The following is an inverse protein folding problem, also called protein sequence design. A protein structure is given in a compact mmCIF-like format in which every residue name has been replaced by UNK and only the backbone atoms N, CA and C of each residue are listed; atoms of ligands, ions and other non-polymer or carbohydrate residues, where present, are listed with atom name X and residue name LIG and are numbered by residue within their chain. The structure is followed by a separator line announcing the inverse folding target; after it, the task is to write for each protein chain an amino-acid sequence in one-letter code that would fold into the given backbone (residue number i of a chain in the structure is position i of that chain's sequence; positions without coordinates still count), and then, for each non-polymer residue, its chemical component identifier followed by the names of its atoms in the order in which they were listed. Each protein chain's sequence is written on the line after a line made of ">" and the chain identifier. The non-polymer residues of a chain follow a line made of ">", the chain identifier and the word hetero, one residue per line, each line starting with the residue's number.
data_IF_253268161291
#
_entry.id   IF_253268161291
#
_cell.length_a   1.000
_cell.length_b   1.000
_cell.length_c   1.000
_cell.angle_alpha   90.00
_cell.angle_beta   90.00
_cell.angle_gamma   90.00
#
_symmetry.space_group_name_H-M   'P 1'
#
loop_
_entity.id
_entity.type
_entity.pdbx_description
1 polymer ?
#
# COMPACT_ATOMS: atom_id res chain seq x y z
N UNK A 1 11.78 -6.02 9.16
CA UNK A 1 10.90 -5.76 9.37
C UNK A 1 10.81 -6.66 10.89
N UNK A 2 10.85 -8.04 10.88
CA UNK A 2 11.16 -9.22 11.48
C UNK A 2 11.54 -9.16 12.81
N UNK A 3 12.91 -8.41 13.03
CA UNK A 3 13.64 -8.55 13.84
C UNK A 3 13.43 -7.19 14.27
N UNK A 4 13.04 -5.87 14.17
CA UNK A 4 13.29 -4.58 14.69
C UNK A 4 11.45 -4.48 15.02
N UNK A 5 10.52 -4.80 14.00
CA UNK A 5 9.11 -4.32 14.67
C UNK A 5 8.06 -5.78 14.34
N UNK A 6 8.08 -6.63 14.74
CA UNK A 6 7.54 -7.94 14.80
C UNK A 6 5.98 -7.71 15.13
N UNK A 7 5.29 -6.92 16.02
CA UNK A 7 4.00 -6.49 16.19
C UNK A 7 3.55 -5.82 14.57
N UNK A 8 4.22 -5.29 13.55
CA UNK A 8 3.79 -5.00 12.50
C UNK A 8 3.36 -5.97 11.35
N UNK A 9 4.86 -6.52 11.23
CA UNK A 9 4.49 -7.94 10.22
C UNK A 9 3.61 -8.74 10.73
N UNK A 10 3.20 -9.02 12.03
CA UNK A 10 2.29 -9.64 12.28
C UNK A 10 1.27 -8.83 11.98
N UNK A 11 1.06 -7.93 12.21
CA UNK A 11 -0.94 -7.40 11.45
C UNK A 11 -0.55 -7.37 10.49
N UNK A 12 0.09 -6.91 9.73
CA UNK A 12 0.32 -7.46 8.01
C UNK A 12 -0.32 -8.41 7.17
N UNK A 13 -0.11 -9.51 8.16
CA UNK A 13 0.04 -11.06 7.57
C UNK A 13 -1.52 -11.64 8.27
N UNK A 14 -1.71 -11.02 9.19
CA UNK A 14 -2.77 -11.32 10.53
C UNK A 14 -2.43 -12.68 11.51
N UNK A 15 -0.99 -12.74 11.66
CA UNK A 15 -0.59 -13.92 12.67
C UNK A 15 -0.78 -14.00 13.80
N UNK A 16 -1.82 -14.54 14.72
CA UNK A 16 -2.48 -13.95 16.00
C UNK A 16 -1.25 -15.12 16.65
N UNK A 17 -0.82 -16.27 16.82
CA UNK A 17 -0.51 -17.31 17.16
C UNK A 17 1.00 -16.36 18.21
N UNK A 18 1.64 -16.80 19.37
CA UNK A 18 2.77 -15.53 19.30
C UNK A 18 4.07 -16.38 19.15
N UNK A 19 4.09 -17.83 18.63
CA UNK A 19 5.60 -18.65 18.21
C UNK A 19 5.16 -19.67 17.74
N UNK A 20 4.73 -19.52 16.74
CA UNK A 20 3.98 -20.74 15.73
C UNK A 20 4.85 -20.00 14.05
N UNK A 21 4.70 -21.62 13.04
CA UNK A 21 4.73 -21.30 11.54
C UNK A 21 3.80 -20.41 11.60
N UNK A 22 4.20 -19.23 10.06
CA UNK A 22 3.13 -18.39 9.82
C UNK A 22 2.61 -18.51 8.46
N UNK A 23 1.75 -18.86 8.02
CA UNK A 23 1.11 -18.51 6.90
C UNK A 23 0.97 -17.27 6.78
N UNK A 24 1.29 -17.40 4.89
CA UNK A 24 1.18 -15.98 4.36
C UNK A 24 -0.38 -15.98 3.54
N UNK A 25 -0.98 -14.95 4.24
CA UNK A 25 -2.52 -14.79 3.50
C UNK A 25 -2.43 -14.18 2.06
N UNK A 26 -3.21 -14.89 0.94
CA UNK A 26 -3.27 -13.98 -0.13
C UNK A 26 -4.42 -13.15 -0.28
N UNK A 27 -5.54 -13.18 0.00
CA UNK A 27 -6.39 -12.46 0.54
C UNK A 27 -7.27 -13.28 2.05
N UNK A 28 -8.07 -12.65 2.61
CA UNK A 28 -8.95 -12.49 3.55
C UNK A 28 -9.00 -11.70 4.34
N UNK A 29 -9.90 -11.53 5.63
CA UNK A 29 -10.73 -11.00 6.01
C UNK A 29 -10.27 -11.12 8.14
N UNK A 30 -9.79 -10.04 8.45
CA UNK A 30 -9.47 -10.06 10.17
C UNK A 30 -10.29 -9.88 10.80
N UNK A 31 -11.02 -10.80 11.98
CA UNK A 31 -11.60 -10.41 13.28
C UNK A 31 -11.10 -9.60 14.16
N UNK A 32 -10.73 -8.34 14.38
CA UNK A 32 -10.23 -8.47 15.99
C UNK A 32 -10.41 -8.66 17.02
N UNK A 33 -11.69 -9.12 17.28
CA UNK A 33 -12.84 -9.50 18.45
C UNK A 33 -11.92 -11.20 18.47
N UNK A 34 -12.36 -12.09 17.75
CA UNK A 34 -12.25 -13.31 17.64
C UNK A 34 -10.87 -13.73 17.59
N UNK A 35 -9.78 -13.09 17.05
CA UNK A 35 -8.47 -12.83 17.15
C UNK A 35 -8.12 -13.87 15.69
N UNK A 36 -8.71 -14.05 15.08
CA UNK A 36 -9.05 -14.67 13.97
C UNK A 36 -9.07 -13.98 12.12
N UNK A 37 -8.41 -15.08 11.57
CA UNK A 37 -8.15 -14.65 9.99
C UNK A 37 -8.95 -15.94 8.97
N UNK A 38 -9.91 -15.31 8.29
CA UNK A 38 -10.91 -15.91 7.45
C UNK A 38 -10.38 -16.03 6.15
N UNK A 39 -9.61 -16.29 5.83
CA UNK A 39 -8.84 -16.40 3.86
C UNK A 39 -8.38 -17.54 3.38
N UNK A 40 -7.54 -17.34 2.08
CA UNK A 40 -7.30 -18.11 0.96
C UNK A 40 -5.08 -18.02 1.65
N UNK A 41 -5.02 -18.98 2.71
CA UNK A 41 -3.84 -18.44 3.47
C UNK A 41 -2.76 -20.25 2.13
N UNK A 42 -1.43 -19.71 2.67
CA UNK A 42 -0.42 -21.09 1.66
C UNK A 42 0.33 -21.29 3.45
N UNK A 43 0.10 -22.92 3.37
CA UNK A 43 1.06 -22.58 5.00
C UNK A 43 2.04 -22.69 4.90
N UNK A 44 2.95 -22.17 5.68
CA UNK A 44 4.40 -21.61 6.11
C UNK A 44 5.28 -20.96 5.38
N UNK A 45 4.50 -20.17 4.48
CA UNK A 45 4.75 -19.59 3.20
C UNK A 45 5.53 -18.24 3.87
N UNK A 46 5.16 -17.48 4.76
CA UNK A 46 5.04 -16.92 5.60
C UNK A 46 7.11 -16.55 6.53
N UNK A 47 6.85 -17.96 7.16
CA UNK A 47 8.03 -18.41 7.96
C UNK A 47 9.11 -18.46 6.95
N UNK A 48 8.73 -19.39 5.77
CA UNK A 48 10.09 -19.25 4.44
C UNK A 48 10.61 -17.79 4.25
N UNK A 49 9.20 -16.72 4.06
CA UNK A 49 9.94 -15.43 3.47
C UNK A 49 10.64 -14.84 4.68
N UNK A 50 10.41 -14.75 6.01
CA UNK A 50 11.43 -14.29 7.04
C UNK A 50 12.59 -14.86 7.18
N UNK A 51 12.52 -16.37 7.04
CA UNK A 51 13.24 -17.62 7.84
C UNK A 51 14.28 -18.24 6.99
N UNK A 52 14.01 -18.35 5.53
CA UNK A 52 14.10 -19.31 4.36
C UNK A 52 13.51 -20.70 4.81
N UNK A 53 12.68 -21.31 5.63
CA UNK A 53 12.35 -22.37 6.52
C UNK A 53 10.99 -22.37 6.94
N UNK A 54 10.14 -22.97 6.26
CA UNK A 54 8.76 -23.33 6.48
C UNK A 54 8.70 -23.56 8.17
N UNK A 55 9.15 -24.11 9.15
CA UNK A 55 8.83 -24.42 10.69
C UNK A 55 9.43 -23.55 11.44
N UNK A 56 10.47 -22.36 10.82
CA UNK A 56 10.45 -21.25 12.03
C UNK A 56 9.75 -20.52 12.55
N UNK A 57 9.42 -20.24 13.63
CA UNK A 57 8.21 -19.41 14.32
C UNK A 57 8.56 -18.27 14.33
N UNK A 58 7.64 -17.44 13.68
CA UNK A 58 7.50 -16.02 13.95
C UNK A 58 6.95 -15.31 14.98
N UNK A 59 7.03 -14.49 15.58
CA UNK A 59 6.45 -13.68 16.42
C UNK A 59 5.25 -13.27 16.10
N UNK A 60 4.40 -13.53 16.59
CA UNK A 60 2.84 -13.06 16.31
C UNK A 60 2.08 -11.76 17.59
N UNK A 61 1.14 -11.62 17.23
CA UNK A 61 0.34 -10.36 17.87
C UNK A 61 0.06 -10.44 18.82
N UNK A 62 -0.31 -12.18 19.59
CA UNK A 62 -0.48 -12.69 20.73
C UNK A 62 0.75 -12.66 22.08
N UNK A 63 1.99 -12.08 21.51
CA UNK A 63 3.00 -12.03 22.08
C UNK A 63 3.48 -10.75 22.28
N UNK A 64 2.77 -9.64 22.19
CA UNK A 64 1.90 -8.30 22.52
C UNK A 64 0.85 -8.11 23.42
N UNK A 65 0.73 -7.52 24.64
CA UNK A 65 -0.25 -6.54 24.61
C UNK A 65 -1.34 -6.17 24.09
N UNK A 66 -2.84 -6.25 24.10
CA UNK A 66 -3.91 -5.65 23.38
C UNK A 66 -3.52 -4.32 22.99
N UNK A 67 -3.23 -3.75 24.02
CA UNK A 67 -3.00 -1.64 24.33
C UNK A 67 -1.90 -1.47 23.27
N UNK A 68 -0.72 -2.28 23.00
CA UNK A 68 0.17 -2.57 22.02
C UNK A 68 0.25 -2.52 20.74
N UNK A 69 -0.60 -3.33 20.20
CA UNK A 69 -1.16 -3.62 18.85
C UNK A 69 -1.25 -2.94 18.21
N UNK A 70 -1.18 -2.52 16.84
CA UNK A 70 -1.79 -1.71 15.80
C UNK A 70 -3.11 -2.15 15.55
N UNK A 71 -3.68 -1.40 14.58
CA UNK A 71 -5.30 -1.82 14.25
C UNK A 71 -5.18 -2.87 13.33
N UNK A 72 -5.54 -4.37 13.62
CA UNK A 72 -4.74 -5.43 12.56
C UNK A 72 -4.96 -5.58 11.05
N UNK A 73 -6.87 -5.34 11.20
CA UNK A 73 -7.86 -5.55 9.99
C UNK A 73 -7.16 -4.16 8.81
N UNK A 74 -7.30 -3.09 9.00
CA UNK A 74 -6.80 -1.69 8.12
C UNK A 74 -5.71 -1.94 7.72
N UNK A 75 -4.40 -2.69 8.71
CA UNK A 75 -2.68 -2.75 8.25
C UNK A 75 -3.33 -4.04 7.04
N UNK A 76 -3.89 -5.09 7.55
CA UNK A 76 -4.29 -6.23 6.47
C UNK A 76 -4.93 -5.66 5.42
N UNK A 77 -5.75 -5.10 5.79
CA UNK A 77 -6.65 -5.03 3.83
C UNK A 77 -5.60 -4.31 3.01
N UNK A 78 -4.91 -3.33 4.11
CA UNK A 78 -4.17 -1.78 2.60
C UNK A 78 -2.84 -2.81 2.40
N UNK A 79 -2.22 -3.75 3.16
CA UNK A 79 -0.68 -4.22 2.62
C UNK A 79 -1.42 -5.22 1.23
N UNK A 80 -2.22 -6.29 1.94
CA UNK A 80 -2.78 -7.31 0.60
C UNK A 80 -3.10 -6.25 -0.71
N UNK A 81 -4.17 -5.53 -0.37
CA UNK A 81 -4.49 -4.61 -1.45
C UNK A 81 -2.97 -3.99 -1.77
N UNK A 82 -2.02 -3.32 -1.48
CA UNK A 82 -1.21 -2.83 -1.97
C UNK A 82 0.12 -3.85 -3.09
N UNK A 83 -0.28 -5.20 -2.08
CA UNK A 83 0.87 -6.41 -2.81
C UNK A 83 -0.12 -6.93 -4.24
N UNK A 84 -1.47 -7.14 -4.13
CA UNK A 84 -2.23 -7.08 -5.19
C UNK A 84 -1.95 -6.38 -6.43
N UNK A 85 -2.15 -5.20 -6.07
CA UNK A 85 -1.75 -3.98 -7.28
C UNK A 85 0.09 -4.47 -7.72
N UNK A 86 0.63 -4.05 -6.79
CA UNK A 86 2.03 -4.57 -7.38
C UNK A 86 2.25 -5.45 -8.33
N UNK A 87 1.93 -6.74 -7.98
CA UNK A 87 1.83 -7.82 -8.78
C UNK A 87 0.95 -7.85 -10.03
N UNK A 88 -0.18 -7.55 -10.35
CA UNK A 88 -1.24 -7.17 -11.19
C UNK A 88 -0.47 -5.93 -11.83
N UNK A 89 0.60 -5.22 -11.91
CA UNK A 89 1.27 -4.15 -12.92
C UNK A 89 2.63 -5.08 -13.06
N UNK A 90 3.03 -6.16 -12.60
CA UNK A 90 4.14 -6.83 -12.69
C UNK A 90 3.47 -7.68 -13.89
N UNK A 91 2.28 -8.15 -13.57
CA UNK A 91 1.90 -9.52 -14.57
C UNK A 91 0.98 -8.12 -15.75
N UNK A 92 0.64 -7.22 -15.98
CA UNK A 92 0.47 -6.88 -17.09
C UNK A 92 1.91 -5.84 -17.97
N UNK A 93 2.41 -6.11 -17.48
CA UNK A 93 3.84 -5.54 -18.17
C UNK A 93 4.43 -6.75 -18.50
N UNK A 94 4.32 -7.45 -17.97
CA UNK A 94 4.91 -8.69 -18.55
C UNK A 94 3.89 -9.83 -20.30
N UNK A 95 2.68 -9.69 -19.62
CA UNK A 95 1.49 -9.85 -20.99
C UNK A 95 1.86 -8.82 -21.91
N UNK A 96 2.03 -7.23 -21.51
CA UNK A 96 2.79 -6.02 -22.53
C UNK A 96 3.78 -6.51 -23.27
N UNK A 97 4.80 -6.69 -22.82
CA UNK A 97 5.87 -7.87 -23.67
C UNK A 97 5.81 -8.75 -24.22
N UNK A 98 5.07 -9.65 -23.99
CA UNK A 98 4.87 -10.79 -24.60
C UNK A 98 4.11 -10.63 -25.79
N UNK A 99 3.07 -9.78 -25.87
CA UNK A 99 2.32 -9.40 -26.85
C UNK A 99 3.38 -8.29 -27.67
N UNK A 100 3.99 -7.79 -27.24
CA UNK A 100 4.77 -6.99 -28.02
C UNK A 100 5.62 -7.18 -28.89
N UNK A 101 6.61 -8.53 -28.16
CA UNK A 101 7.36 -9.15 -28.83
C UNK A 101 6.61 -10.22 -30.37
N UNK A 102 5.23 -10.71 -29.89
CA UNK A 102 4.80 -11.41 -31.24
C UNK A 102 4.23 -10.10 -31.85
N UNK A 103 4.41 -8.94 -32.10
CA UNK A 103 4.09 -7.66 -32.84
C UNK A 103 2.22 -7.51 -32.74
N UNK A 104 1.97 -7.99 -31.69
CA UNK A 104 0.28 -7.82 -32.10
C UNK A 104 -0.72 -7.59 -30.48
N UNK A 105 0.40 -6.17 -30.13
CA UNK A 105 0.24 -5.53 -28.58
C UNK A 105 -1.10 -4.13 -29.47
N UNK A 106 -0.91 -3.55 -30.43
CA UNK A 106 -1.69 -3.14 -31.41
C UNK A 106 -3.39 -3.80 -31.66
N UNK A 107 -3.49 -4.61 -31.42
CA UNK A 107 -4.34 -5.09 -32.20
C UNK A 107 -5.47 -5.47 -31.29
N UNK A 108 -5.03 -5.79 -29.66
CA UNK A 108 -6.46 -5.70 -28.96
C UNK A 108 -6.00 -4.53 -28.53
N UNK A 109 -7.30 -3.41 -28.35
CA UNK A 109 -7.74 -2.59 -27.76
C UNK A 109 -7.82 -2.80 -26.53
N UNK A 110 -8.48 -3.83 -25.98
CA UNK A 110 -8.80 -3.88 -24.47
C UNK A 110 -7.48 -3.83 -23.71
N UNK A 111 -6.28 -4.74 -24.26
CA UNK A 111 -5.27 -4.66 -23.18
C UNK A 111 -4.59 -3.34 -23.68
N UNK A 112 -4.92 -2.12 -24.18
CA UNK A 112 -4.37 -0.70 -24.05
C UNK A 112 -5.13 -0.02 -23.36
N UNK A 113 -6.46 0.01 -23.29
CA UNK A 113 -7.40 0.33 -22.00
C UNK A 113 -6.88 0.11 -20.79
N UNK A 114 -6.44 -1.23 -20.33
CA UNK A 114 -6.15 -1.64 -19.11
C UNK A 114 -4.77 -0.64 -18.79
N UNK A 115 -3.96 -0.86 -19.56
CA UNK A 115 -2.72 0.07 -19.76
C UNK A 115 -2.94 1.83 -19.62
N UNK A 116 -3.56 2.30 -20.34
CA UNK A 116 -3.76 3.19 -19.64
C UNK A 116 -4.46 3.93 -18.52
N UNK A 117 -5.26 2.70 -18.08
CA UNK A 117 -5.84 2.95 -16.52
C UNK A 117 -4.71 2.30 -15.43
N UNK A 118 -3.66 2.04 -15.91
CA UNK A 118 -2.92 0.80 -15.25
C UNK A 118 -1.77 2.42 -14.31
N UNK A 119 -1.72 3.86 -14.54
CA UNK A 119 -0.84 4.62 -14.22
C UNK A 119 -1.86 5.20 -12.95
N UNK A 120 -3.07 5.12 -12.45
CA UNK A 120 -3.48 4.82 -11.39
C UNK A 120 -3.45 3.71 -10.21
N UNK A 121 -2.71 2.73 -10.47
CA UNK A 121 -2.37 1.37 -9.66
C UNK A 121 -1.07 1.82 -8.77
N UNK A 122 -0.01 2.37 -9.50
CA UNK A 122 1.39 3.26 -8.68
C UNK A 122 0.98 4.03 -7.28
N UNK A 123 -0.07 4.83 -7.98
CA UNK A 123 -0.53 5.77 -6.56
C UNK A 123 -1.26 5.35 -5.88
N UNK A 124 -2.56 4.23 -6.15
CA UNK A 124 -3.18 4.00 -4.94
C UNK A 124 -1.79 2.85 -4.28
N UNK A 125 -1.11 1.74 -4.59
CA UNK A 125 -0.52 0.85 -3.96
C UNK A 125 0.56 2.04 -3.15
N UNK A 126 1.12 3.12 -3.62
CA UNK A 126 1.87 3.86 -2.58
C UNK A 126 0.76 4.30 -1.38
N UNK A 127 -0.16 4.88 -1.66
CA UNK A 127 -1.04 5.25 -0.35
C UNK A 127 -1.27 4.22 0.40
N UNK A 128 -1.70 3.03 -0.22
CA UNK A 128 -1.69 1.60 0.52
C UNK A 128 -0.84 1.35 1.37
N UNK A 129 0.82 1.33 0.70
CA UNK A 129 1.55 1.60 1.62
C UNK A 129 1.97 2.34 2.58
N UNK A 130 1.45 3.23 2.76
CA UNK A 130 1.89 4.53 3.95
C UNK A 130 0.49 4.38 4.40
N UNK A 131 -0.43 3.84 4.29
CA UNK A 131 -1.41 3.11 5.63
C UNK A 131 -1.09 2.32 5.98
N UNK A 132 -0.10 1.03 5.55
CA UNK A 132 -0.09 0.09 6.13
C UNK A 132 1.48 0.40 6.57
N UNK A 133 2.02 1.41 6.50
CA UNK A 133 3.16 1.33 7.16
C UNK A 133 3.24 2.62 8.64
N UNK A 134 2.32 3.37 8.59
CA UNK A 134 2.02 4.26 9.74
C UNK A 134 1.08 4.00 10.67
N UNK A 135 -0.37 3.00 9.82
CA UNK A 135 -1.60 2.49 10.65
C UNK A 135 -0.84 1.64 11.35
N UNK A 136 0.42 0.54 11.02
CA UNK A 136 1.46 -0.70 11.42
C UNK A 136 1.99 -0.37 12.26
N UNK A 137 2.47 0.94 12.47
CA UNK A 137 3.38 2.10 13.66
C UNK A 137 2.32 2.47 15.07
N UNK A 138 1.09 2.48 14.87
CA UNK A 138 0.04 2.47 15.75
C UNK A 138 0.13 1.59 17.02
N UNK A 139 0.37 1.83 18.29
CA UNK A 139 -0.03 3.16 18.92
C UNK A 139 1.54 4.08 19.12
N UNK A 140 2.30 3.89 17.85
CA UNK A 140 3.67 4.72 18.78
C UNK A 140 4.06 5.43 17.38
N UNK A 141 4.46 6.62 17.81
CA UNK A 141 4.94 8.08 17.16
C UNK A 141 6.87 7.58 16.74
N UNK A 142 7.41 6.93 17.96
CA UNK A 142 8.62 6.60 17.72
C UNK A 142 8.53 5.29 18.84
N UNK A 143 8.58 3.94 17.89
CA UNK A 143 8.31 2.53 18.46
C UNK A 143 9.28 2.45 19.72
N UNK A 144 8.57 2.11 20.41
CA UNK A 144 8.75 1.47 21.94
C UNK A 144 8.97 2.69 23.27
N UNK A 145 9.01 3.88 22.21
CA UNK A 145 9.30 4.82 22.94
C UNK A 145 8.48 5.94 23.02
N UNK A 146 7.70 6.67 22.28
CA UNK A 146 6.46 8.01 22.37
C UNK A 146 5.62 7.52 21.61
N UNK A 147 4.44 6.81 22.68
CA UNK A 147 3.08 6.99 22.34
C UNK A 147 2.37 8.08 21.57
N UNK A 148 1.56 7.18 20.92
CA UNK A 148 0.35 8.52 20.06
C UNK A 148 -0.29 9.78 20.95
N UNK A 149 -0.71 8.77 21.77
CA UNK A 149 -1.45 9.89 22.89
C UNK A 149 -1.00 11.05 23.88
N UNK A 150 0.25 10.69 24.06
CA UNK A 150 1.30 11.39 25.10
C UNK A 150 1.67 12.27 23.88
N UNK A 151 1.59 12.37 22.76
CA UNK A 151 2.22 13.20 21.71
C UNK A 151 1.83 14.96 21.31
N UNK A 152 0.68 14.79 21.95
CA UNK A 152 -0.07 15.70 21.40
C UNK A 152 0.20 17.33 22.00
N UNK A 153 0.82 18.58 21.73
CA UNK A 153 0.90 19.71 22.16
C UNK A 153 -0.63 20.27 23.31
N UNK A 154 -0.07 19.94 24.23
CA UNK A 154 -1.32 20.74 25.26
C UNK A 154 -1.85 22.40 24.86
N UNK A 155 -1.30 23.36 24.30
CA UNK A 155 -1.55 24.12 24.17
C UNK A 155 -2.30 24.64 23.22
N UNK A 156 -2.04 23.79 22.28
CA UNK A 156 -3.21 23.84 21.09
C UNK A 156 -4.89 23.51 21.64
N UNK A 157 -5.66 24.30 21.03
CA UNK A 157 -7.11 24.07 21.13
C UNK A 157 -7.65 22.96 20.10
N UNK A 158 -8.52 21.88 20.26
CA UNK A 158 -9.22 21.68 19.04
C UNK A 158 -9.33 22.12 17.96
N UNK A 159 -10.55 23.30 18.06
CA UNK A 159 -11.01 23.88 17.24
C UNK A 159 -9.77 24.73 16.13
N UNK A 160 -8.61 25.01 16.69
CA UNK A 160 -7.48 25.54 15.78
C UNK A 160 -6.82 24.80 14.99
N UNK A 161 -6.67 23.32 15.69
CA UNK A 161 -6.52 22.02 15.08
C UNK A 161 -7.57 21.97 13.29
N UNK A 162 -8.74 21.98 13.95
CA UNK A 162 -9.77 21.35 12.77
C UNK A 162 -9.64 22.67 11.81
N UNK A 163 -9.43 23.73 12.07
CA UNK A 163 -9.36 25.55 11.20
C UNK A 163 -8.06 25.84 10.15
N UNK A 164 -7.24 24.68 10.71
CA UNK A 164 -5.69 24.79 9.86
C UNK A 164 -5.95 23.33 9.22
N UNK A 165 -6.60 22.63 9.52
CA UNK A 165 -6.92 21.45 8.17
C UNK A 165 -7.64 21.64 7.24
N UNK A 166 -9.23 22.55 7.62
CA UNK A 166 -9.77 22.87 6.93
C UNK A 166 -9.10 23.98 6.02
N UNK A 167 -8.56 24.51 6.14
CA UNK A 167 -7.65 25.82 5.35
C UNK A 167 -6.44 24.96 4.68
N UNK A 168 -5.81 23.85 4.70
CA UNK A 168 -4.66 22.93 4.40
C UNK A 168 -5.20 21.92 3.44
N UNK A 169 -6.95 21.41 3.42
CA UNK A 169 -7.58 20.85 2.52
C UNK A 169 -8.34 21.53 1.69
N UNK A 170 -8.64 22.86 1.56
CA UNK A 170 -9.13 23.99 0.29
C UNK A 170 -7.95 24.28 -0.51
N UNK A 171 -6.69 24.69 0.07
CA UNK A 171 -5.71 24.75 -0.38
C UNK A 171 -4.90 23.73 -1.40
N UNK A 172 -5.10 22.63 -0.55
CA UNK A 172 -5.04 21.47 -1.31
C UNK A 172 -5.96 20.88 -2.67
N UNK A 173 -7.33 20.95 -2.39
CA UNK A 173 -8.23 20.93 -3.21
C UNK A 173 -8.07 22.06 -4.52
N UNK A 174 -7.64 23.08 -4.16
CA UNK A 174 -7.83 24.41 -5.25
C UNK A 174 -6.08 24.05 -6.38
N UNK A 175 -4.85 23.42 -5.24
CA UNK A 175 -4.00 22.76 -6.38
C UNK A 175 -4.65 22.10 -7.11
N UNK A 176 -5.12 20.48 -6.79
CA UNK A 176 -5.08 19.98 -6.63
C UNK A 176 -6.17 19.94 -8.65
N UNK A 177 -7.11 20.83 -8.22
CA UNK A 177 -7.98 21.15 -9.70
C UNK A 177 -7.43 22.10 -10.63
N UNK A 178 -6.57 22.90 -10.03
CA UNK A 178 -5.25 23.62 -10.96
C UNK A 178 -4.66 22.35 -11.66
N UNK A 179 -3.57 21.67 -11.21
CA UNK A 179 -2.59 20.38 -11.62
C UNK A 179 -3.88 19.99 -13.00
N UNK A 180 -5.06 19.40 -12.58
CA UNK A 180 -6.03 18.42 -13.80
C UNK A 180 -6.17 19.77 -14.63
N UNK A 181 -6.67 21.26 -14.79
CA UNK A 181 -6.27 21.80 -15.77
C UNK A 181 -5.84 22.39 -16.71
N UNK A 182 -4.15 22.39 -15.85
CA UNK A 182 -3.09 22.63 -16.86
C UNK A 182 -2.62 20.78 -17.29
N UNK A 183 -3.18 20.09 -16.70
CA UNK A 183 -2.71 18.62 -17.31
C UNK A 183 -3.59 18.31 -18.32
N UNK A 184 -5.06 18.98 -18.45
CA UNK A 184 -5.77 18.56 -19.48
C UNK A 184 -5.68 19.56 -20.61
N UNK A 185 -4.81 20.60 -20.46
CA UNK A 185 -4.78 21.53 -20.97
C UNK A 185 -3.31 21.08 -22.34
N UNK A 186 -2.09 20.47 -21.60
CA UNK A 186 -1.63 19.96 -21.49
C UNK A 186 -1.47 18.52 -22.82
N UNK A 187 -2.81 17.54 -22.23
CA UNK A 187 -2.72 16.81 -23.33
C UNK A 187 -3.62 16.72 -24.56
N UNK A 188 -4.06 17.84 -24.26
CA UNK A 188 -5.44 18.70 -25.69
C UNK A 188 -4.52 19.23 -26.64
N UNK A 189 -3.42 19.65 -26.01
CA UNK A 189 -2.36 20.67 -27.02
C UNK A 189 -1.47 19.94 -28.02
N UNK A 190 -1.06 18.58 -27.44
CA UNK A 190 -0.28 17.30 -28.26
C UNK A 190 0.95 17.82 -28.02
N UNK A 191 1.70 16.89 -28.94
CA UNK A 191 3.19 17.57 -28.88
C UNK A 191 3.48 18.24 -29.64
N UNK A 192 4.14 19.68 -29.68
CA UNK A 192 4.57 20.56 -30.74
C UNK A 192 5.24 19.79 -32.13
N UNK A 193 5.03 20.74 -33.03
CA UNK A 193 5.13 19.91 -34.31
C UNK A 193 6.89 19.57 -34.46
N UNK A 194 7.23 21.02 -33.98
CA UNK A 194 8.60 20.36 -33.52
C UNK A 194 9.55 19.22 -32.80
N UNK A 195 9.01 18.76 -32.27
CA UNK A 195 9.44 17.37 -31.52
C UNK A 195 9.35 16.79 -32.45
N UNK A 196 8.45 16.54 -33.38
CA UNK A 196 8.22 15.34 -34.50
C UNK A 196 9.25 15.19 -36.02
N UNK A 197 9.48 15.99 -35.42
CA UNK A 197 10.66 16.60 -36.94
C UNK A 197 11.94 15.43 -36.53
N UNK A 198 12.37 15.92 -35.51
CA UNK A 198 13.73 15.52 -34.54
C UNK A 198 13.53 13.68 -34.00
N UNK A 199 12.34 13.07 -34.00
CA UNK A 199 12.43 11.57 -34.07
C UNK A 199 12.19 10.85 -34.91
N UNK A 200 12.37 11.41 -36.18
CA UNK A 200 12.14 10.52 -37.48
C UNK A 200 13.84 10.54 -37.53
N UNK A 201 14.68 10.79 -37.49
CA UNK A 201 16.38 10.73 -37.48
C UNK A 201 16.67 9.62 -36.72
N UNK A 202 16.01 8.83 -36.49
CA UNK A 202 17.48 7.51 -35.81
C UNK A 202 16.72 5.94 -36.66
#
# INVERSE_FOLDING_TARGET
>A
MAEHQPAKLAAMEGHYPASEAADAYIIGWVNEETEEVSGIAVPGLLSFLVHWDFEEPVTGLRAFPPDKRPPVNIVFQSYHAMVMIGVFLIVLSWIGLLFWWRKQLFNYRWLLYIMVFSVLGPQLANQLGWITAEVGRQPYIVYGLLETKNSLSPSVEAGEVIASLVMFGLIYLLLFVLFIYLLNGKIQHGPEEAELETGHLA
#
